data_IF_151794530236
#
_entry.id   IF_151794530236
#
_cell.length_a   1.000
_cell.length_b   1.000
_cell.length_c   1.000
_cell.angle_alpha   90.00
_cell.angle_beta   90.00
_cell.angle_gamma   90.00
#
_symmetry.space_group_name_H-M   'P 1'
#
loop_
_entity.id
_entity.type
_entity.pdbx_description
1 polymer ?
#
# COMPACT_ATOMS: atom_id res chain seq x y z
N UNK A 1 29.59 -50.72 1.80
CA UNK A 1 28.76 -50.74 2.25
C UNK A 1 28.25 -49.73 3.19
N UNK A 2 26.90 -48.80 2.71
CA UNK A 2 26.16 -47.67 2.93
C UNK A 2 26.52 -46.89 3.94
N UNK A 3 26.31 -45.74 4.05
CA UNK A 3 24.86 -45.64 3.84
C UNK A 3 24.78 -43.60 3.42
N UNK A 4 24.15 -43.99 2.71
CA UNK A 4 23.27 -42.39 2.10
C UNK A 4 21.78 -41.88 3.34
N UNK A 5 21.82 -40.68 3.09
CA UNK A 5 20.55 -40.34 3.77
C UNK A 5 20.18 -39.61 4.91
N UNK A 6 20.32 -38.33 4.85
CA UNK A 6 20.01 -37.11 5.81
C UNK A 6 20.36 -35.89 5.87
N UNK A 7 20.88 -35.33 4.13
CA UNK A 7 20.54 -33.78 4.14
C UNK A 7 19.60 -33.57 3.60
N UNK A 8 18.63 -33.24 4.34
CA UNK A 8 16.82 -33.14 3.91
C UNK A 8 16.71 -32.13 2.82
N UNK A 9 15.58 -32.15 2.55
CA UNK A 9 15.11 -31.48 1.62
C UNK A 9 15.06 -29.65 1.92
N UNK A 10 15.46 -29.06 3.05
CA UNK A 10 15.68 -27.84 3.73
C UNK A 10 16.94 -27.11 3.03
N UNK A 11 18.38 -28.13 2.45
CA UNK A 11 19.02 -26.98 1.71
C UNK A 11 18.60 -26.91 0.11
N UNK A 12 17.69 -27.34 -0.69
CA UNK A 12 16.72 -27.73 -1.68
C UNK A 12 15.87 -26.33 -1.61
N UNK A 13 15.80 -26.21 -0.47
CA UNK A 13 14.37 -25.27 -0.30
C UNK A 13 15.15 -24.11 -0.45
N UNK A 14 16.18 -23.92 0.49
CA UNK A 14 16.90 -22.43 0.48
C UNK A 14 17.29 -21.62 -0.30
N UNK A 15 18.14 -22.92 -1.86
CA UNK A 15 18.71 -23.35 -2.75
C UNK A 15 17.77 -22.63 -3.68
N UNK A 16 16.55 -23.27 -3.74
CA UNK A 16 15.17 -22.36 -4.68
C UNK A 16 14.83 -20.64 -4.40
N UNK A 17 14.84 -20.84 -2.84
CA UNK A 17 14.30 -19.44 -2.46
C UNK A 17 15.56 -18.21 -2.81
N UNK A 18 16.60 -18.61 -2.70
CA UNK A 18 17.91 -17.90 -2.91
C UNK A 18 18.02 -17.68 -4.49
N UNK A 19 17.63 -18.41 -5.24
CA UNK A 19 17.04 -18.36 -6.62
C UNK A 19 16.18 -17.24 -6.88
N UNK A 20 15.15 -17.33 -6.46
CA UNK A 20 14.08 -16.97 -6.12
C UNK A 20 14.40 -15.15 -6.33
N UNK A 21 15.52 -15.12 -4.93
CA UNK A 21 15.42 -13.88 -4.73
C UNK A 21 17.07 -13.20 -5.57
N UNK A 22 17.26 -13.96 -6.25
CA UNK A 22 18.86 -13.09 -6.88
C UNK A 22 17.75 -12.63 -8.35
N UNK A 23 16.65 -13.15 -9.05
CA UNK A 23 16.44 -12.93 -10.01
C UNK A 23 15.76 -11.43 -10.36
N UNK A 24 15.62 -10.34 -8.84
CA UNK A 24 15.70 -9.37 -9.11
C UNK A 24 17.25 -8.11 -9.15
N UNK A 25 18.09 -8.76 -8.75
CA UNK A 25 19.51 -8.26 -9.13
C UNK A 25 19.94 -8.46 -10.43
N UNK A 26 19.80 -8.83 -11.90
CA UNK A 26 20.16 -8.56 -13.26
C UNK A 26 19.36 -7.81 -13.92
N UNK A 27 18.84 -6.61 -13.64
CA UNK A 27 18.61 -5.54 -14.77
C UNK A 27 19.54 -4.54 -14.38
N UNK A 28 20.70 -4.70 -13.87
CA UNK A 28 22.30 -3.94 -14.18
C UNK A 28 22.79 -3.47 -15.81
N UNK A 29 22.13 -3.10 -16.61
CA UNK A 29 22.44 -2.81 -17.54
C UNK A 29 23.37 -1.72 -17.90
N UNK A 30 24.85 -1.35 -18.02
CA UNK A 30 25.25 0.15 -18.25
C UNK A 30 25.05 0.47 -19.25
N UNK A 31 24.99 2.15 -19.48
CA UNK A 31 24.54 2.44 -20.96
C UNK A 31 25.48 2.04 -21.92
N UNK A 32 25.05 1.76 -23.51
CA UNK A 32 25.52 2.14 -24.25
C UNK A 32 25.50 0.68 -25.14
N UNK A 33 24.74 -0.02 -25.69
CA UNK A 33 24.94 -0.75 -26.67
C UNK A 33 23.47 -0.99 -27.49
N UNK A 34 23.35 -0.19 -28.15
CA UNK A 34 22.78 -0.56 -29.46
C UNK A 34 22.65 -1.46 -30.28
N UNK A 35 21.39 -2.42 -30.24
CA UNK A 35 21.37 -3.59 -31.00
C UNK A 35 19.93 -4.40 -30.75
N UNK A 36 18.89 -3.96 -31.48
CA UNK A 36 17.94 -5.34 -32.57
C UNK A 36 17.63 -6.28 -31.80
N UNK A 37 17.43 -6.08 -30.04
CA UNK A 37 16.50 -7.37 -29.99
C UNK A 37 15.63 -6.73 -29.13
N UNK A 38 13.91 -7.07 -29.27
CA UNK A 38 12.53 -6.35 -28.88
C UNK A 38 12.57 -8.02 -28.03
N UNK A 39 12.33 -7.51 -26.65
CA UNK A 39 11.74 -8.59 -25.72
C UNK A 39 10.16 -9.34 -26.07
N UNK A 40 9.96 -10.52 -26.67
CA UNK A 40 8.61 -10.82 -27.43
C UNK A 40 7.92 -10.45 -25.68
N UNK A 41 7.99 -10.34 -24.97
CA UNK A 41 6.46 -10.32 -23.83
C UNK A 41 6.29 -8.94 -23.56
N UNK A 42 7.08 -7.86 -24.52
CA UNK A 42 6.09 -6.35 -24.49
C UNK A 42 5.15 -6.26 -25.05
N UNK A 43 4.07 -6.90 -24.17
CA UNK A 43 2.77 -5.97 -24.64
C UNK A 43 2.87 -4.59 -24.58
N UNK A 44 2.97 -3.41 -25.83
CA UNK A 44 2.91 -2.33 -25.62
C UNK A 44 1.51 -1.94 -25.49
N UNK A 45 1.38 -1.62 -24.48
CA UNK A 45 0.63 -1.03 -23.49
C UNK A 45 1.26 0.85 -23.51
N UNK A 46 0.63 1.42 -24.39
CA UNK A 46 0.69 3.06 -24.50
C UNK A 46 0.78 3.21 -23.20
N UNK A 47 2.30 3.95 -22.90
CA UNK A 47 2.14 4.51 -21.30
C UNK A 47 1.12 5.64 -20.97
N UNK A 48 0.06 5.35 -19.87
CA UNK A 48 -0.72 6.15 -19.92
C UNK A 48 0.16 7.22 -19.24
N UNK A 49 -0.36 8.91 -19.50
CA UNK A 49 -0.05 9.50 -19.05
C UNK A 49 1.02 10.28 -17.73
N UNK A 50 0.36 9.29 -16.53
CA UNK A 50 0.26 9.11 -15.33
C UNK A 50 1.65 8.07 -15.15
N UNK A 51 1.86 7.14 -15.96
CA UNK A 51 3.30 5.86 -15.91
C UNK A 51 4.30 6.81 -16.51
N UNK A 52 4.16 8.03 -17.30
CA UNK A 52 5.19 8.72 -18.07
C UNK A 52 5.53 9.80 -16.78
N UNK A 53 4.72 9.95 -15.98
CA UNK A 53 4.75 11.17 -15.08
C UNK A 53 5.75 10.23 -13.46
N UNK A 54 5.25 8.99 -13.29
CA UNK A 54 6.05 8.38 -12.43
C UNK A 54 7.55 7.96 -12.75
N UNK A 55 7.62 7.23 -13.79
CA UNK A 55 8.99 6.95 -14.19
C UNK A 55 9.75 8.18 -14.18
N UNK A 56 9.40 9.36 -15.12
CA UNK A 56 10.25 10.90 -15.12
C UNK A 56 10.59 10.84 -13.85
N UNK A 57 10.11 10.73 -12.34
CA UNK A 57 10.36 11.08 -11.03
C UNK A 57 11.69 10.10 -10.77
N UNK A 58 12.11 8.59 -11.16
CA UNK A 58 12.88 7.84 -11.22
C UNK A 58 14.42 7.75 -11.88
N UNK A 59 14.45 8.36 -12.61
CA UNK A 59 16.09 8.30 -13.78
C UNK A 59 16.47 9.48 -13.37
N UNK A 60 17.13 9.45 -12.31
CA UNK A 60 18.37 10.97 -12.09
C UNK A 60 19.92 10.09 -12.83
N UNK A 61 20.29 11.21 -13.76
CA UNK A 61 21.13 11.21 -13.87
C UNK A 61 21.65 12.50 -14.53
N UNK A 62 22.82 12.97 -13.28
CA UNK A 62 24.01 14.37 -13.31
C UNK A 62 24.82 14.09 -14.30
N UNK A 63 24.42 15.16 -14.90
CA UNK A 63 26.14 15.80 -15.60
C UNK A 63 25.01 17.50 -16.20
N UNK A 64 25.48 18.25 -15.19
CA UNK A 64 26.49 19.40 -15.02
C UNK A 64 25.71 20.88 -16.04
N UNK A 65 25.50 21.80 -15.30
CA UNK A 65 25.82 22.87 -15.67
C UNK A 65 24.73 24.22 -16.81
N UNK A 66 23.66 24.35 -16.36
CA UNK A 66 24.14 25.83 -16.33
C UNK A 66 22.59 26.65 -15.16
N UNK A 67 22.85 27.66 -14.11
CA UNK A 67 21.83 27.85 -13.38
C UNK A 67 20.36 28.87 -13.96
N UNK A 68 19.72 27.93 -13.87
CA UNK A 68 18.59 27.97 -13.95
C UNK A 68 17.66 27.22 -12.94
N UNK A 69 16.62 27.58 -11.88
CA UNK A 69 16.12 26.31 -11.07
C UNK A 69 15.19 25.72 -11.95
N UNK A 70 15.53 24.63 -12.06
CA UNK A 70 14.41 23.38 -12.57
C UNK A 70 13.26 23.66 -11.35
N UNK A 71 12.29 24.87 -11.79
CA UNK A 71 10.86 24.32 -11.32
C UNK A 71 10.15 22.84 -11.73
N UNK A 72 10.41 21.71 -11.13
CA UNK A 72 10.32 20.37 -10.94
C UNK A 72 8.24 20.63 -11.39
N UNK A 73 7.52 20.37 -12.05
CA UNK A 73 6.33 20.84 -12.35
C UNK A 73 5.72 19.42 -11.34
N UNK A 74 5.47 19.82 -10.24
CA UNK A 74 4.87 18.64 -9.12
C UNK A 74 3.25 18.41 -10.04
N UNK A 75 3.35 17.45 -10.20
CA UNK A 75 2.00 16.74 -10.97
C UNK A 75 1.04 16.75 -9.66
N UNK A 76 -0.45 17.83 -9.54
CA UNK A 76 -0.93 17.26 -8.48
C UNK A 76 -2.09 16.40 -8.64
N UNK A 77 -2.05 15.20 -8.17
CA UNK A 77 -3.63 14.19 -8.10
C UNK A 77 -4.42 14.78 -7.32
N UNK A 78 -5.46 15.69 -7.73
CA UNK A 78 -6.76 15.81 -6.76
C UNK A 78 -8.00 14.83 -7.21
N UNK A 79 -8.63 14.39 -5.82
CA UNK A 79 -9.56 13.47 -5.91
C UNK A 79 -10.74 13.09 -4.69
N UNK A 80 -11.57 12.76 -4.97
CA UNK A 80 -12.06 11.90 -3.80
C UNK A 80 -11.68 10.69 -3.33
N UNK A 81 -11.14 10.37 -2.55
CA UNK A 81 -11.20 8.53 -1.97
C UNK A 81 -11.63 8.29 -1.00
N UNK A 82 -12.99 7.11 -1.45
CA UNK A 82 -13.78 6.33 -0.37
C UNK A 82 -13.14 5.19 -0.21
N UNK A 83 -12.88 5.26 1.06
CA UNK A 83 -12.92 3.82 1.92
C UNK A 83 -13.47 3.28 2.47
N UNK A 84 -13.97 1.78 2.08
CA UNK A 84 -15.02 0.62 2.94
C UNK A 84 -13.89 0.30 4.09
N UNK A 85 -14.29 0.53 4.86
CA UNK A 85 -13.39 -1.03 5.83
C UNK A 85 -14.80 -2.07 5.94
N UNK A 86 -14.39 -2.81 5.41
CA UNK A 86 -14.83 -4.33 5.38
C UNK A 86 -15.37 -5.05 6.44
N UNK A 87 -13.99 -5.30 7.08
CA UNK A 87 -13.61 -6.68 8.30
C UNK A 87 -12.18 -6.40 8.83
N UNK A 88 -12.09 -7.02 9.61
CA UNK A 88 -11.27 -7.96 10.48
C UNK A 88 -10.88 -9.03 10.76
N UNK A 89 -10.11 -9.92 10.62
CA UNK A 89 -9.71 -11.34 11.38
C UNK A 89 -8.83 -11.43 12.13
N UNK A 90 -8.50 -12.28 13.39
CA UNK A 90 -7.62 -12.77 14.12
C UNK A 90 -7.04 -11.55 15.26
N UNK A 91 -7.93 -10.39 15.12
CA UNK A 91 -7.44 -9.63 15.92
C UNK A 91 -6.88 -9.75 17.46
N UNK A 92 -6.15 -9.11 17.66
CA UNK A 92 -5.02 -9.79 19.36
C UNK A 92 -6.00 -9.20 19.99
N UNK A 93 -6.42 -10.59 20.97
CA UNK A 93 -7.34 -10.06 22.29
C UNK A 93 -6.23 -8.84 23.15
N UNK A 94 -7.57 -7.57 23.51
CA UNK A 94 -6.57 -6.65 24.43
C UNK A 94 -6.54 -7.86 26.14
N UNK A 95 -8.28 -8.21 26.51
CA UNK A 95 -7.69 -8.78 27.41
C UNK A 95 -8.14 -10.50 27.50
N UNK A 96 -7.53 -11.22 28.62
CA UNK A 96 -7.34 -12.40 29.18
C UNK A 96 -9.04 -13.40 28.63
N UNK A 97 -9.44 -12.95 28.82
CA UNK A 97 -11.28 -13.10 28.67
C UNK A 97 -11.60 -13.53 27.39
N UNK A 98 -10.73 -13.06 26.34
CA UNK A 98 -11.23 -12.84 24.98
C UNK A 98 -12.30 -12.26 23.51
N UNK A 99 -13.03 -11.20 25.09
CA UNK A 99 -13.66 -10.21 24.72
C UNK A 99 -12.67 -8.59 24.05
N UNK A 100 -13.67 -8.45 23.13
CA UNK A 100 -12.72 -6.95 22.49
C UNK A 100 -13.58 -6.14 21.25
N UNK A 101 -14.10 -5.29 21.70
CA UNK A 101 -15.08 -4.56 21.32
C UNK A 101 -14.70 -3.45 19.68
N UNK A 102 -14.21 -3.75 19.09
CA UNK A 102 -12.95 -3.03 18.17
C UNK A 102 -13.79 -2.07 17.08
N UNK A 103 -13.19 -1.29 16.98
CA UNK A 103 -13.64 0.00 15.83
C UNK A 103 -12.20 0.10 15.14
N UNK A 104 -12.62 0.66 13.70
CA UNK A 104 -11.20 1.22 12.99
C UNK A 104 -11.59 3.19 13.28
N UNK A 105 -10.52 3.48 13.81
CA UNK A 105 -10.06 5.29 13.14
C UNK A 105 -9.36 5.19 11.87
N UNK A 106 -9.79 6.19 10.69
CA UNK A 106 -9.26 6.37 9.60
C UNK A 106 -8.65 7.98 9.62
N UNK A 107 -7.47 7.97 9.19
CA UNK A 107 -6.52 9.39 9.25
C UNK A 107 -6.36 9.67 8.31
N UNK A 108 -6.33 10.61 7.45
CA UNK A 108 -5.87 11.20 5.92
C UNK A 108 -4.56 11.93 6.34
N UNK A 109 -3.58 11.87 6.52
CA UNK A 109 -2.35 12.07 6.99
C UNK A 109 -2.01 13.68 6.74
N UNK A 110 -2.00 14.26 5.56
CA UNK A 110 -1.73 15.22 5.00
C UNK A 110 -2.44 16.35 5.78
N UNK A 111 -3.87 16.57 5.51
CA UNK A 111 -4.91 16.84 6.05
C UNK A 111 -5.36 17.16 7.36
N UNK A 112 -5.21 15.86 8.35
CA UNK A 112 -5.48 15.24 9.60
C UNK A 112 -6.39 15.28 9.71
N UNK A 113 -7.70 14.61 8.13
CA UNK A 113 -8.88 14.64 8.82
C UNK A 113 -9.32 12.78 9.00
N UNK A 114 -10.06 13.22 10.19
CA UNK A 114 -10.51 11.51 10.95
C UNK A 114 -11.91 11.45 10.93
N UNK A 115 -11.81 10.07 10.26
CA UNK A 115 -13.17 9.58 11.02
C UNK A 115 -13.04 8.25 11.21
N UNK A 116 -14.22 7.83 11.86
CA UNK A 116 -14.56 6.04 13.02
C UNK A 116 -15.36 5.27 12.40
N UNK A 117 -15.08 4.26 12.65
CA UNK A 117 -16.20 3.12 12.25
C UNK A 117 -16.90 3.19 13.50
N UNK A 118 -18.35 2.28 13.44
CA UNK A 118 -18.66 1.78 14.68
C UNK A 118 -18.28 0.74 15.57
N UNK A 119 -18.32 0.95 16.61
CA UNK A 119 -18.12 -0.73 17.56
C UNK A 119 -18.90 -1.11 17.28
N UNK A 120 -18.03 -2.75 17.44
CA UNK A 120 -18.43 -4.11 16.98
C UNK A 120 -18.54 -4.92 18.36
N UNK A 121 -19.57 -5.08 19.12
CA UNK A 121 -18.77 -6.02 20.38
C UNK A 121 -18.46 -7.15 20.28
N UNK A 122 -17.76 -7.72 21.31
CA UNK A 122 -17.46 -9.03 21.98
C UNK A 122 -16.88 -9.79 20.45
N UNK A 123 -16.31 -9.07 19.38
CA UNK A 123 -15.22 -9.75 18.45
C UNK A 123 -13.95 -9.51 17.99
N UNK A 124 -13.45 -10.65 17.94
CA UNK A 124 -11.74 -10.68 17.37
C UNK A 124 -12.11 -10.55 15.87
N UNK A 125 -13.66 -10.79 15.08
CA UNK A 125 -13.64 -11.12 13.69
C UNK A 125 -14.93 -10.03 13.26
N UNK A 126 -14.69 -8.47 13.52
CA UNK A 126 -15.88 -7.60 13.22
C UNK A 126 -15.98 -7.54 12.37
N UNK A 127 -16.94 -7.00 11.41
CA UNK A 127 -17.70 -6.75 10.49
C UNK A 127 -17.88 -5.52 10.49
N UNK A 128 -17.44 -4.12 9.76
CA UNK A 128 -17.85 -3.04 9.61
C UNK A 128 -18.58 -2.50 8.17
N UNK A 129 -18.12 -2.97 7.20
CA UNK A 129 -18.96 -3.00 5.86
C UNK A 129 -19.50 -1.28 6.28
N UNK A 130 -18.39 -0.19 6.17
CA UNK A 130 -18.60 1.31 6.56
C UNK A 130 -17.68 2.12 5.18
N UNK A 131 -18.83 2.56 4.58
CA UNK A 131 -18.27 3.95 3.68
C UNK A 131 -17.39 5.29 3.92
N UNK A 132 -16.38 5.32 4.19
CA UNK A 132 -15.83 6.95 4.14
C UNK A 132 -15.07 7.76 2.98
N UNK A 133 -15.46 9.45 3.32
CA UNK A 133 -15.24 9.58 1.67
C UNK A 133 -13.90 10.82 2.25
N UNK A 134 -13.20 11.21 1.66
CA UNK A 134 -12.10 11.85 2.13
C UNK A 134 -11.56 12.62 0.65
N UNK A 135 -11.93 14.34 0.95
CA UNK A 135 -11.14 14.82 0.00
C UNK A 135 -9.24 15.00 -0.39
N UNK A 136 -8.99 14.49 -1.24
CA UNK A 136 -7.59 14.41 -1.27
C UNK A 136 -7.05 15.49 -2.06
N UNK A 137 -6.27 16.63 -1.47
CA UNK A 137 -5.90 17.58 -2.84
C UNK A 137 -4.49 17.20 -3.12
N UNK A 138 -3.36 16.05 -3.17
CA UNK A 138 -2.33 15.71 -3.37
C UNK A 138 -2.02 14.19 -3.19
N UNK A 139 -2.89 13.13 -3.45
CA UNK A 139 -2.64 11.83 -3.55
C UNK A 139 -1.73 11.37 -4.26
N UNK A 140 -0.42 11.71 -4.72
CA UNK A 140 0.86 11.31 -4.72
C UNK A 140 2.23 11.46 -3.53
N UNK A 141 1.78 12.33 -2.65
CA UNK A 141 2.37 12.51 -1.18
C UNK A 141 1.29 12.50 -0.22
N UNK A 142 0.10 11.69 -0.24
CA UNK A 142 -0.58 11.83 0.62
C UNK A 142 -0.87 10.17 1.49
N UNK A 143 -0.96 10.11 2.64
CA UNK A 143 -0.79 8.69 3.13
C UNK A 143 -2.52 8.20 3.57
N UNK A 144 -2.85 7.15 3.91
CA UNK A 144 -4.19 6.98 4.70
C UNK A 144 -3.72 5.61 6.11
N UNK A 145 -4.30 6.29 6.93
CA UNK A 145 -3.84 5.62 8.34
C UNK A 145 -5.26 5.05 8.64
N UNK A 146 -4.89 3.66 8.98
CA UNK A 146 -5.95 3.10 9.68
C UNK A 146 -5.42 2.51 10.85
N UNK A 147 -5.63 2.73 12.37
CA UNK A 147 -5.85 2.52 13.17
C UNK A 147 -6.77 1.79 14.19
N UNK A 148 -6.70 -0.10 14.23
CA UNK A 148 -8.07 -0.69 14.95
C UNK A 148 -7.51 0.00 16.44
N UNK A 149 -8.82 -0.04 17.25
CA UNK A 149 -8.81 0.76 18.82
C UNK A 149 -9.97 -0.69 18.92
N UNK A 150 -9.61 -1.39 20.41
CA UNK A 150 -11.02 -1.51 21.45
C UNK A 150 -11.03 -0.59 22.09
N UNK A 151 -12.86 -1.26 22.39
CA UNK A 151 -13.68 0.39 23.05
C UNK A 151 -14.37 -0.37 24.61
N UNK A 152 -13.58 -0.22 25.78
CA UNK A 152 -13.49 -0.73 27.02
C UNK A 152 -14.24 0.06 27.67
N UNK A 153 -15.05 -0.85 28.84
CA UNK A 153 -15.11 0.79 30.10
C UNK A 153 -14.32 1.18 30.93
N UNK A 154 -12.87 0.85 30.70
CA UNK A 154 -11.82 1.59 31.58
C UNK A 154 -10.79 2.25 30.79
N UNK A 155 -11.16 2.48 29.14
CA UNK A 155 -9.87 3.05 28.37
C UNK A 155 -10.23 2.58 26.63
N UNK A 156 -9.09 2.68 26.24
CA UNK A 156 -9.36 2.18 24.43
C UNK A 156 -7.76 1.69 24.59
N UNK A 157 -7.85 0.39 24.20
CA UNK A 157 -6.28 -0.52 23.73
C UNK A 157 -6.35 -0.13 22.23
N UNK A 158 -5.09 -0.17 22.14
CA UNK A 158 -4.66 -0.11 20.62
C UNK A 158 -4.50 -1.42 20.23
N UNK A 159 -4.90 -2.18 19.03
CA UNK A 159 -4.99 -3.16 18.48
C UNK A 159 -4.07 -3.20 16.79
N UNK A 160 -3.21 -2.16 16.46
CA UNK A 160 -2.55 -1.84 15.75
C UNK A 160 -3.18 -1.29 14.58
N UNK A 161 -2.35 -1.16 13.43
CA UNK A 161 -2.56 -0.16 12.50
C UNK A 161 -2.30 -0.53 11.14
N UNK A 162 -2.92 -0.20 9.54
CA UNK A 162 -1.60 0.15 8.71
C UNK A 162 -2.08 1.53 7.84
N UNK A 163 -0.89 1.38 7.39
CA UNK A 163 -0.54 2.38 6.50
C UNK A 163 -0.50 2.26 5.12
N UNK A 164 -1.18 2.99 4.27
CA UNK A 164 -1.28 2.53 2.89
C UNK A 164 -0.57 4.48 2.30
N UNK A 165 -0.27 3.93 1.14
CA UNK A 165 -0.29 5.36 0.10
C UNK A 165 -1.44 4.90 -0.99
N UNK A 166 -1.46 6.25 -1.51
CA UNK A 166 -2.65 6.06 -2.33
C UNK A 166 -2.53 5.74 -3.84
N UNK A 167 -1.15 5.84 -4.31
CA UNK A 167 -0.20 5.42 -5.50
C UNK A 167 -1.81 3.97 -6.18
N UNK A 168 -1.82 2.83 -5.56
CA UNK A 168 -2.50 2.34 -5.93
C UNK A 168 -3.66 2.43 -6.33
N UNK A 169 -4.61 2.92 -5.53
CA UNK A 169 -6.00 2.84 -5.96
C UNK A 169 -5.92 4.15 -6.14
N UNK A 170 -4.96 5.10 -6.81
CA UNK A 170 -4.81 6.31 -8.02
C UNK A 170 -4.84 5.59 -9.03
N UNK A 171 -3.72 4.56 -9.18
CA UNK A 171 -3.58 3.78 -10.93
C UNK A 171 -4.93 2.70 -10.92
N UNK A 172 -5.24 2.55 -10.54
CA UNK A 172 -6.26 0.94 -10.28
C UNK A 172 -8.07 1.41 -10.56
N UNK A 173 -8.23 2.73 -10.10
CA UNK A 173 -9.36 3.25 -9.72
C UNK A 173 -10.12 2.70 -8.65
N UNK A 174 -9.90 1.48 -8.35
CA UNK A 174 -10.92 0.50 -7.32
C UNK A 174 -10.06 -0.68 -6.95
N UNK A 175 -9.76 -0.66 -5.70
CA UNK A 175 -9.08 -2.43 -5.62
C UNK A 175 -9.78 -2.74 -4.00
N UNK A 176 -10.14 -3.99 -3.80
CA UNK A 176 -9.79 -4.38 -2.48
C UNK A 176 -8.89 -5.37 -1.98
N UNK A 177 -8.50 -4.95 -1.06
CA UNK A 177 -7.26 -5.97 -0.33
C UNK A 177 -7.47 -6.36 1.57
N UNK A 178 -6.22 -7.35 1.97
CA UNK A 178 -6.40 -7.63 3.20
C UNK A 178 -5.29 -7.16 3.25
N UNK A 179 -4.77 -6.49 4.33
CA UNK A 179 -3.38 -5.73 5.38
C UNK A 179 -3.82 -6.46 6.79
N UNK A 180 -2.15 -6.72 7.10
CA UNK A 180 -1.75 -7.01 7.98
C UNK A 180 -1.58 -6.13 9.32
N UNK A 181 -2.01 -5.91 10.25
CA UNK A 181 -2.34 -5.15 11.49
C UNK A 181 -0.62 -4.51 12.02
N UNK A 182 -0.16 -3.66 10.95
CA UNK A 182 1.25 -3.54 12.63
C UNK A 182 1.04 -2.89 14.22
N UNK A 183 2.35 -2.97 14.77
CA UNK A 183 2.27 -3.04 15.74
C UNK A 183 1.39 -4.27 16.79
N UNK A 184 0.70 -5.25 15.77
CA UNK A 184 -0.11 -5.94 16.50
C UNK A 184 0.65 -7.40 16.44
N UNK A 185 -0.03 -8.47 17.26
CA UNK A 185 0.93 -9.85 17.40
C UNK A 185 0.71 -10.56 16.30
N UNK A 186 -1.02 -10.49 15.58
CA UNK A 186 -1.94 -11.16 14.77
C UNK A 186 -3.00 -9.96 14.38
N UNK A 187 -3.65 -10.33 13.33
CA UNK A 187 -4.72 -9.52 13.37
C UNK A 187 -4.95 -9.26 11.69
N UNK A 188 -5.86 -9.02 10.82
CA UNK A 188 -5.69 -8.38 9.25
C UNK A 188 -7.00 -7.58 9.36
N UNK A 189 -6.97 -6.84 7.99
CA UNK A 189 -8.06 -5.56 8.28
C UNK A 189 -8.35 -5.66 6.39
N UNK A 190 -9.39 -6.00 6.03
CA UNK A 190 -9.80 -6.12 4.62
C UNK A 190 -10.10 -4.64 4.79
N UNK A 191 -10.20 -4.33 3.17
CA UNK A 191 -10.03 -2.88 2.88
C UNK A 191 -10.85 -2.92 1.49
N UNK A 192 -11.68 -2.19 1.09
CA UNK A 192 -12.12 -1.64 -0.78
C UNK A 192 -12.01 -0.39 -0.54
N UNK A 193 -10.85 0.41 -1.01
CA UNK A 193 -10.35 1.41 -1.49
C UNK A 193 -10.89 2.24 -3.22
N UNK A 194 -11.43 3.20 -3.26
CA UNK A 194 -12.10 3.57 -4.31
C UNK A 194 -11.39 5.29 -4.79
N UNK A 195 -11.20 5.38 -5.92
CA UNK A 195 -10.33 6.75 -6.41
C UNK A 195 -11.34 7.79 -7.27
N UNK A 196 -12.14 8.46 -7.05
CA UNK A 196 -12.80 9.52 -7.82
C UNK A 196 -12.10 10.99 -8.20
N UNK A 197 -11.29 10.56 -9.35
CA UNK A 197 -10.19 11.78 -10.01
C UNK A 197 -11.26 13.08 -10.30
N UNK A 198 -10.84 14.37 -9.67
CA UNK A 198 -11.30 15.42 -9.64
C UNK A 198 -10.22 16.73 -10.37
N UNK A 199 -10.44 16.79 -11.55
CA UNK A 199 -10.05 17.44 -11.87
C UNK A 199 -10.36 19.57 -11.70
N UNK A 200 -9.01 19.82 -11.82
CA UNK A 200 -9.61 21.41 -11.50
C UNK A 200 -9.75 21.93 -13.10
N UNK A 201 -10.35 22.79 -13.30
CA UNK A 201 -10.36 23.38 -14.42
C UNK A 201 -9.98 24.71 -13.98
N UNK A 202 -9.39 25.19 -14.63
CA UNK A 202 -8.62 26.93 -14.23
C UNK A 202 -10.00 27.65 -15.36
N UNK A 203 -11.01 27.93 -15.13
CA UNK A 203 -11.60 29.04 -16.34
C UNK A 203 -10.52 29.93 -16.29
N UNK A 204 -10.23 30.21 -17.53
CA UNK A 204 -9.45 31.73 -18.59
C UNK A 204 -9.68 32.46 -18.49
#
# INVERSE_FOLDING_TARGET
>A
MIGSLAWSNYAKSLLRSLVDIVQLELLYIPNGMENGFTNPFTQKFSMTSLEKVLKSGAEGKEVVENGGEVKRREVIVRGVLSVTVISAEDLTPADLMGKADPYVVLVLKKTESKNKTRVVNESLNPVWNQTFEFVVEDGLHDMLILEVWDHDTFGKDYMGKCILTLTKVILEGEYKDTFPLDGAKTGTLTLNLKWNPQPIYRDS
#
